data_IF_124421587175
#
_entry.id   IF_124421587175
#
_cell.length_a   1.000
_cell.length_b   1.000
_cell.length_c   1.000
_cell.angle_alpha   90.00
_cell.angle_beta   90.00
_cell.angle_gamma   90.00
#
_symmetry.space_group_name_H-M   'P 1'
#
loop_
_entity.id
_entity.type
_entity.pdbx_description
1 polymer ?
#
# COMPACT_ATOMS: atom_id res chain seq x y z
N UNK A 1 52.20 17.57 21.76
CA UNK A 1 50.68 18.15 22.59
C UNK A 1 50.39 18.11 21.05
N UNK A 2 50.28 17.58 19.53
CA UNK A 2 49.36 17.31 18.43
C UNK A 2 49.36 15.75 18.29
N UNK A 3 47.77 15.55 18.92
CA UNK A 3 47.43 14.11 18.04
C UNK A 3 46.08 13.74 18.65
N UNK A 4 45.42 14.27 19.49
CA UNK A 4 44.46 13.69 19.89
C UNK A 4 42.95 14.54 19.41
N UNK A 5 43.12 15.22 18.77
CA UNK A 5 41.82 15.80 18.10
C UNK A 5 41.00 15.43 16.74
N UNK A 6 41.75 13.99 15.88
CA UNK A 6 41.13 13.57 15.08
C UNK A 6 40.32 12.50 15.22
N UNK A 7 40.49 11.51 16.06
CA UNK A 7 40.14 10.61 16.02
C UNK A 7 38.60 10.63 16.75
N UNK A 8 38.20 11.57 16.99
CA UNK A 8 36.92 12.18 17.83
C UNK A 8 36.23 12.09 16.82
N UNK A 9 36.60 13.19 15.49
CA UNK A 9 35.77 13.95 14.94
C UNK A 9 35.52 12.85 13.76
N UNK A 10 36.24 12.09 13.28
CA UNK A 10 35.97 10.71 12.35
C UNK A 10 35.07 9.60 12.73
N UNK A 11 34.77 9.30 13.96
CA UNK A 11 33.95 8.65 14.72
C UNK A 11 32.68 9.29 15.02
N UNK A 12 32.55 10.62 15.22
CA UNK A 12 31.36 11.04 15.16
C UNK A 12 30.46 11.39 13.73
N UNK A 13 31.19 11.14 12.62
CA UNK A 13 30.83 11.17 10.74
C UNK A 13 30.65 9.77 10.66
N UNK A 14 30.82 9.11 11.32
CA UNK A 14 30.23 7.29 10.74
C UNK A 14 29.21 7.37 11.36
N UNK A 15 28.73 7.67 12.46
CA UNK A 15 27.48 8.18 13.67
C UNK A 15 26.07 8.23 12.48
N UNK A 16 26.32 9.18 11.81
CA UNK A 16 25.61 10.47 11.22
C UNK A 16 25.12 9.84 9.52
N UNK A 17 26.10 9.06 9.17
CA UNK A 17 25.79 7.93 7.57
C UNK A 17 25.33 6.74 8.25
N UNK A 18 25.19 6.34 8.99
CA UNK A 18 24.19 4.82 9.75
C UNK A 18 22.39 5.16 9.96
N UNK A 19 22.25 7.22 9.43
CA UNK A 19 20.73 7.52 10.08
C UNK A 19 20.04 7.03 8.86
N UNK A 20 20.96 7.51 7.13
CA UNK A 20 20.24 7.66 5.83
C UNK A 20 19.98 6.40 5.07
N UNK A 21 20.48 5.09 5.33
CA UNK A 21 20.16 4.30 4.97
C UNK A 21 18.95 3.41 5.35
N UNK A 22 18.48 3.49 6.52
CA UNK A 22 16.94 3.12 6.93
C UNK A 22 15.92 3.99 6.63
N UNK A 23 15.95 4.78 5.86
CA UNK A 23 14.39 5.99 4.63
C UNK A 23 14.80 5.23 3.50
N UNK A 24 15.76 5.09 2.91
CA UNK A 24 15.52 4.61 1.50
C UNK A 24 14.65 2.87 1.21
N UNK A 25 14.49 2.57 2.10
CA UNK A 25 14.11 0.93 2.08
C UNK A 25 12.17 0.69 2.61
N UNK A 26 11.90 2.19 3.18
CA UNK A 26 9.92 1.85 2.49
C UNK A 26 9.97 1.69 1.60
N UNK A 27 9.14 0.98 1.34
CA UNK A 27 8.53 0.21 0.02
C UNK A 27 7.61 1.51 -0.70
N UNK A 28 7.72 2.45 -1.38
CA UNK A 28 7.57 3.18 -2.23
C UNK A 28 6.05 2.69 -2.71
N UNK A 29 5.21 3.75 -2.84
CA UNK A 29 3.19 3.51 -2.40
C UNK A 29 3.31 3.00 -4.28
N UNK A 30 2.89 1.41 -4.62
CA UNK A 30 3.24 1.60 -6.11
C UNK A 30 1.55 1.88 -6.85
N UNK A 31 2.50 3.09 -7.34
CA UNK A 31 1.08 3.82 -8.61
C UNK A 31 1.50 2.43 -9.75
N UNK A 32 0.58 1.82 -9.71
CA UNK A 32 0.47 0.66 -11.13
C UNK A 32 0.07 1.74 -11.99
N UNK A 33 0.22 2.18 -13.12
CA UNK A 33 -0.43 3.10 -14.13
C UNK A 33 -1.66 1.96 -14.62
N UNK A 34 -2.63 3.19 -14.75
CA UNK A 34 -4.24 2.66 -14.74
C UNK A 34 -4.40 1.21 -15.40
N UNK A 35 -5.41 0.08 -14.94
CA UNK A 35 -5.71 0.42 -13.40
C UNK A 35 -4.29 0.51 -12.17
N UNK A 36 -4.83 1.52 -11.40
CA UNK A 36 -3.55 1.42 -10.28
C UNK A 36 -4.31 0.91 -8.79
N UNK A 37 -3.04 0.45 -8.36
CA UNK A 37 -3.38 0.10 -6.95
C UNK A 37 -2.55 0.58 -5.94
N UNK A 38 -3.16 1.67 -4.57
CA UNK A 38 -3.15 2.32 -3.73
C UNK A 38 -2.55 1.24 -2.40
N UNK A 39 -1.65 1.12 -1.32
CA UNK A 39 -1.80 -0.07 -0.96
C UNK A 39 -1.24 0.62 0.41
N UNK A 40 -2.28 0.02 1.53
CA UNK A 40 -1.89 0.47 2.88
C UNK A 40 -1.64 -0.50 3.89
N UNK A 41 0.20 -0.73 4.54
CA UNK A 41 -0.34 -1.86 4.97
C UNK A 41 -0.12 -1.45 6.64
N UNK A 42 -0.74 -2.31 7.66
CA UNK A 42 -0.58 -2.21 9.11
C UNK A 42 0.59 -1.69 9.67
N UNK A 43 1.08 -1.37 10.58
CA UNK A 43 2.26 -1.36 11.30
C UNK A 43 2.81 -3.02 11.25
N UNK A 44 4.28 -3.15 11.48
CA UNK A 44 4.23 -4.74 11.43
C UNK A 44 4.06 -5.34 12.80
N UNK A 45 4.13 -4.98 13.65
CA UNK A 45 3.85 -5.69 14.90
C UNK A 45 1.89 -5.65 15.27
N UNK A 46 1.18 -5.01 14.34
CA UNK A 46 -0.11 -4.83 14.46
C UNK A 46 -0.91 -6.46 13.41
N UNK A 47 0.17 -6.43 12.06
CA UNK A 47 -0.43 -7.20 11.44
C UNK A 47 -1.28 -8.47 11.13
N UNK A 48 -2.18 -9.07 10.59
CA UNK A 48 -2.79 -10.29 10.86
C UNK A 48 -2.06 -10.98 9.86
N UNK A 49 -1.85 -10.67 9.15
CA UNK A 49 -1.73 -10.88 7.58
C UNK A 49 -3.15 -10.60 6.36
N UNK A 50 -3.86 -10.41 6.80
CA UNK A 50 -5.42 -10.21 6.18
C UNK A 50 -5.27 -8.65 5.33
N UNK A 51 -5.83 -8.88 4.08
CA UNK A 51 -5.99 -7.93 3.26
C UNK A 51 -7.28 -7.70 2.98
N UNK A 52 -7.73 -6.28 2.43
CA UNK A 52 -9.08 -6.06 1.75
C UNK A 52 -8.72 -5.05 0.37
N UNK A 53 -8.95 -5.75 -0.61
CA UNK A 53 -9.67 -4.63 -1.85
C UNK A 53 -10.72 -3.53 -2.03
N UNK A 54 -10.67 -2.47 -1.89
CA UNK A 54 -11.21 -2.00 -1.85
C UNK A 54 -11.63 -0.86 -3.32
N UNK A 55 -12.94 -1.51 -4.12
CA UNK A 55 -13.41 -0.67 -4.93
C UNK A 55 -14.20 0.59 -4.95
N UNK A 56 -13.41 1.83 -4.66
CA UNK A 56 -14.38 3.02 -4.63
C UNK A 56 -15.87 3.23 -5.38
N UNK A 57 -16.27 3.81 -4.97
CA UNK A 57 -17.99 4.30 -5.87
C UNK A 57 -17.58 5.64 -6.61
N UNK A 58 -18.71 5.88 -7.18
CA UNK A 58 -18.84 7.60 -7.81
C UNK A 58 -19.64 7.38 -8.98
N UNK A 59 -20.44 6.24 -8.98
CA UNK A 59 -21.87 6.65 -10.28
C UNK A 59 -21.03 6.21 -11.61
N UNK A 60 -20.05 5.23 -11.13
CA UNK A 60 -19.21 5.07 -12.69
C UNK A 60 -18.44 6.47 -13.54
N UNK A 61 -18.98 7.86 -13.28
CA UNK A 61 -18.67 8.86 -13.64
C UNK A 61 -17.07 9.21 -12.87
N UNK A 62 -16.87 8.54 -11.56
CA UNK A 62 -15.85 9.20 -11.34
C UNK A 62 -14.81 7.82 -10.06
N UNK A 63 -14.11 8.19 -9.71
CA UNK A 63 -13.41 7.10 -8.21
C UNK A 63 -14.08 8.10 -7.27
N UNK A 64 -14.60 7.80 -5.94
CA UNK A 64 -14.30 8.73 -4.70
C UNK A 64 -13.43 8.22 -3.73
N UNK A 65 -11.97 7.80 -4.33
CA UNK A 65 -10.85 7.13 -3.70
C UNK A 65 -10.81 7.85 -2.46
N UNK A 66 -10.84 9.03 -2.41
CA UNK A 66 -10.33 9.98 -0.48
C UNK A 66 -11.54 9.23 0.24
N UNK A 67 -12.86 8.93 -0.09
CA UNK A 67 -13.87 8.62 1.29
C UNK A 67 -14.44 7.34 0.87
N UNK A 68 -14.56 6.96 -0.04
CA UNK A 68 -14.32 5.84 -0.13
C UNK A 68 -13.38 4.29 -0.33
N UNK A 69 -12.49 4.70 0.04
CA UNK A 69 -10.92 4.23 -0.33
C UNK A 69 -10.46 4.62 0.57
N UNK A 70 -9.25 5.56 0.21
CA UNK A 70 -8.22 5.89 1.11
C UNK A 70 -8.27 6.19 2.49
N UNK A 71 -9.90 7.13 2.86
CA UNK A 71 -10.02 7.17 4.17
C UNK A 71 -10.48 5.88 5.18
N UNK A 72 -10.86 5.03 4.64
CA UNK A 72 -11.02 4.12 5.18
C UNK A 72 -9.46 2.79 6.04
N UNK A 73 -7.87 3.52 5.85
CA UNK A 73 -6.84 2.85 5.99
C UNK A 73 -6.69 3.05 7.04
N UNK A 74 -7.01 4.37 7.96
CA UNK A 74 -6.66 4.15 8.99
C UNK A 74 -7.77 3.08 10.34
N UNK A 75 -8.97 2.71 9.79
CA UNK A 75 -9.74 1.49 10.38
C UNK A 75 -9.34 0.54 10.37
N UNK A 76 -8.51 -0.06 9.26
CA UNK A 76 -8.20 -0.74 8.71
C UNK A 76 -6.88 -1.61 9.45
N UNK A 77 -5.86 -0.38 9.02
CA UNK A 77 -4.49 -0.56 9.49
C UNK A 77 -4.59 -0.90 11.10
N UNK A 78 -5.52 -0.32 11.44
CA UNK A 78 -5.49 -0.41 13.95
C UNK A 78 -5.95 -1.73 13.67
N UNK A 79 -6.65 -2.29 12.94
CA UNK A 79 -6.95 -4.17 13.30
C UNK A 79 -6.28 -4.51 12.82
N UNK A 80 -4.65 -4.23 12.37
CA UNK A 80 -3.63 -5.13 11.85
C UNK A 80 -4.04 -5.51 10.26
N UNK A 81 -5.00 -5.25 9.66
CA UNK A 81 -5.54 -5.49 8.30
C UNK A 81 -4.98 -4.37 7.14
N UNK A 82 -4.32 -5.03 6.03
CA UNK A 82 -3.98 -4.37 4.69
C UNK A 82 -5.02 -3.67 4.14
N UNK A 83 -5.45 -2.53 3.70
CA UNK A 83 -5.84 -2.06 2.92
C UNK A 83 -5.24 -1.77 1.67
N UNK A 84 -5.73 -2.25 0.26
CA UNK A 84 -5.50 -2.23 -1.11
C UNK A 84 -6.57 -1.30 -1.67
N UNK A 85 -6.37 -0.20 -1.97
CA UNK A 85 -7.50 0.89 -3.08
C UNK A 85 -7.75 0.41 -4.44
N UNK A 86 -7.99 0.10 -5.32
CA UNK A 86 -8.16 -0.18 -6.38
C UNK A 86 -8.91 1.17 -7.17
N UNK A 87 -8.46 1.51 -7.95
CA UNK A 87 -8.39 2.63 -8.87
C UNK A 87 -8.64 1.83 -10.20
N UNK A 88 -9.78 1.59 -10.29
CA UNK A 88 -10.13 0.48 -11.72
C UNK A 88 -10.82 1.75 -13.07
N UNK A 89 -11.04 1.12 -14.16
CA UNK A 89 -11.23 1.25 -15.28
C UNK A 89 -12.73 1.95 -15.30
N UNK A 90 -12.58 3.31 -15.41
CA UNK A 90 -14.39 3.48 -15.47
C UNK A 90 -15.36 2.63 -16.87
N UNK A 91 -16.63 1.91 -16.63
CA UNK A 91 -16.87 1.31 -17.69
C UNK A 91 -17.18 2.07 -19.26
N UNK A 92 -17.00 3.25 -18.81
CA UNK A 92 -17.90 3.88 -20.18
C UNK A 92 -18.72 3.41 -21.65
N UNK A 93 -19.72 2.51 -20.52
CA UNK A 93 -20.76 1.49 -21.68
C UNK A 93 -19.85 0.19 -21.57
N UNK A 94 -18.88 -0.41 -21.36
CA UNK A 94 -18.19 -1.53 -20.91
C UNK A 94 -17.84 -2.26 -19.56
N UNK A 95 -18.58 -3.01 -19.20
CA UNK A 95 -18.46 -3.16 -17.73
C UNK A 95 -17.59 -4.35 -17.39
N UNK A 96 -16.83 -4.96 -18.96
CA UNK A 96 -16.34 -5.66 -18.21
C UNK A 96 -14.76 -5.37 -17.89
N UNK A 97 -14.20 -3.80 -18.07
CA UNK A 97 -13.05 -3.24 -17.65
C UNK A 97 -13.39 -3.21 -15.97
N UNK A 98 -13.99 -2.46 -15.41
CA UNK A 98 -13.85 -2.51 -14.03
C UNK A 98 -13.64 -4.17 -13.45
N UNK A 99 -14.26 -4.98 -14.19
CA UNK A 99 -14.38 -6.74 -13.31
C UNK A 99 -13.13 -6.97 -13.87
N UNK A 100 -12.48 -6.82 -15.44
CA UNK A 100 -10.86 -7.54 -15.28
C UNK A 100 -9.86 -6.52 -14.66
N UNK A 101 -10.16 -5.59 -14.11
CA UNK A 101 -9.38 -5.13 -13.26
C UNK A 101 -9.68 -5.25 -11.99
N UNK A 102 -10.58 -5.52 -11.14
CA UNK A 102 -11.07 -6.52 -9.86
C UNK A 102 -9.72 -7.73 -9.76
N UNK A 103 -10.60 -8.42 -10.66
CA UNK A 103 -9.67 -9.73 -10.96
C UNK A 103 -8.34 -9.59 -10.91
N UNK A 104 -7.76 -8.82 -11.80
CA UNK A 104 -6.43 -8.46 -11.95
C UNK A 104 -5.60 -8.03 -10.68
N UNK A 105 -6.72 -7.11 -10.11
CA UNK A 105 -6.46 -6.73 -8.58
C UNK A 105 -5.79 -7.92 -7.48
N UNK A 106 -6.90 -8.74 -7.47
CA UNK A 106 -6.87 -9.70 -6.57
C UNK A 106 -6.07 -10.91 -6.91
N UNK A 107 -5.60 -10.89 -8.12
CA UNK A 107 -3.92 -11.50 -8.46
C UNK A 107 -2.97 -11.50 -8.03
N UNK A 108 -2.63 -10.04 -8.50
CA UNK A 108 -1.97 -8.79 -7.98
C UNK A 108 -1.38 -9.54 -6.46
N UNK A 109 -2.31 -8.93 -5.59
CA UNK A 109 -2.02 -8.79 -3.94
C UNK A 109 -2.20 -10.08 -3.67
N UNK A 110 -2.54 -11.36 -4.08
CA UNK A 110 -2.64 -12.78 -3.80
C UNK A 110 -0.70 -13.23 -4.23
N UNK A 111 -0.13 -12.92 -4.92
CA UNK A 111 1.33 -12.63 -5.73
C UNK A 111 2.11 -11.79 -5.14
N UNK A 112 1.72 -11.38 -4.39
CA UNK A 112 2.80 -9.94 -3.65
C UNK A 112 2.24 -10.29 -2.14
N UNK A 113 1.48 -11.32 -1.46
CA UNK A 113 1.59 -11.33 -0.25
C UNK A 113 2.64 -11.53 0.43
N UNK A 114 3.99 -12.71 -0.34
CA UNK A 114 4.96 -12.31 0.78
C UNK A 114 5.70 -11.55 0.91
N UNK A 115 5.69 -11.05 0.11
CA UNK A 115 6.25 -8.83 -0.52
C UNK A 115 6.09 -8.16 1.32
N UNK A 116 4.22 -8.13 1.45
CA UNK A 116 3.73 -7.52 2.08
C UNK A 116 3.04 -8.22 3.45
N UNK A 117 3.65 -9.68 3.66
CA UNK A 117 3.50 -10.26 4.71
C UNK A 117 2.01 -10.31 5.00
N UNK A 118 1.15 -11.01 3.54
CA UNK A 118 -0.54 -11.21 3.87
C UNK A 118 -0.02 -12.52 3.65
N UNK A 119 -1.36 -13.27 4.18
CA UNK A 119 -1.98 -14.23 3.82
C UNK A 119 -2.34 -14.40 3.07
N UNK A 120 -2.19 -15.27 1.41
CA UNK A 120 -2.62 -14.92 0.57
C UNK A 120 -4.27 -15.87 0.19
N UNK A 121 -4.02 -16.41 1.50
CA UNK A 121 -6.09 -17.09 1.64
C UNK A 121 -6.99 -16.48 2.32
N UNK A 122 -6.23 -15.29 3.10
CA UNK A 122 -6.88 -14.48 4.04
C UNK A 122 -7.04 -12.91 3.50
N UNK A 123 -7.54 -13.00 2.05
CA UNK A 123 -7.67 -11.80 1.47
C UNK A 123 -9.02 -11.66 0.70
N UNK A 124 -9.45 -10.40 0.64
CA UNK A 124 -11.57 -10.16 0.65
C UNK A 124 -11.18 -8.71 -0.65
N UNK A 125 -12.30 -8.29 -0.95
CA UNK A 125 -12.25 -7.80 -1.48
C UNK A 125 -14.30 -7.08 -0.93
N UNK A 126 -14.12 -5.66 -1.25
CA UNK A 126 -15.13 -4.91 -0.66
C UNK A 126 -15.52 -3.83 -2.03
N UNK A 127 -16.51 -3.43 -1.60
CA UNK A 127 -17.11 -2.61 -3.21
C UNK A 127 -18.03 -1.52 -2.33
N UNK A 128 -17.51 -0.23 -2.85
CA UNK A 128 -18.66 0.99 -2.10
C UNK A 128 -19.72 1.58 -3.36
N UNK A 129 -21.21 1.38 -3.09
CA UNK A 129 -22.13 2.09 -4.32
C UNK A 129 -21.58 1.82 -5.49
N UNK A 130 -21.35 2.04 -6.38
CA UNK A 130 -21.33 1.46 -7.90
C UNK A 130 -19.71 0.68 -7.59
N UNK A 131 -18.60 0.40 -7.04
CA UNK A 131 -17.47 -0.12 -6.18
C UNK A 131 -18.06 -1.66 -6.80
#
# INVERSE_FOLDING_TARGET
MKQKFSTIFFLLLLLLAGSRVVAQNAPKPFDIEQPSLRVFLPAPELATGRAVVACPGGGYSHLAVDHEGYGWAPYFNKQGIALIVLKYRLPKGDRTLPFSDAEAAMKIVRDSADVWNLNPNDIGIMGSSAG
#
